data_IF_697812508487
#
_entry.id   IF_697812508487
#
_cell.length_a   1.000
_cell.length_b   1.000
_cell.length_c   1.000
_cell.angle_alpha   90.00
_cell.angle_beta   90.00
_cell.angle_gamma   90.00
#
_symmetry.space_group_name_H-M   'P 1'
#
loop_
_entity.id
_entity.type
_entity.pdbx_description
1 polymer ?
#
# COMPACT_ATOMS: atom_id res chain seq x y z
N UNK A 1 14.29 -4.41 25.54
CA UNK A 1 15.28 -3.08 26.77
C UNK A 1 15.14 -1.98 25.47
N UNK A 2 14.24 -0.86 25.89
CA UNK A 2 14.11 0.37 24.67
C UNK A 2 14.73 1.23 24.71
N UNK A 3 15.39 2.38 23.96
CA UNK A 3 16.27 3.49 23.58
C UNK A 3 16.37 4.52 25.06
N UNK A 4 15.05 4.48 25.48
CA UNK A 4 15.10 5.29 26.93
C UNK A 4 15.90 4.56 27.87
N UNK A 5 16.50 3.56 27.94
CA UNK A 5 17.20 3.10 28.95
C UNK A 5 19.11 3.51 28.76
N UNK A 6 19.20 4.10 27.28
CA UNK A 6 20.27 4.61 27.19
C UNK A 6 20.14 6.14 27.32
N UNK A 7 19.07 6.63 28.15
CA UNK A 7 19.40 8.42 27.90
C UNK A 7 18.95 9.00 26.36
N UNK A 8 18.85 8.58 25.44
CA UNK A 8 18.89 8.64 23.72
C UNK A 8 17.82 10.17 23.33
N UNK A 9 17.17 10.54 24.28
CA UNK A 9 15.97 11.28 24.10
C UNK A 9 16.66 12.89 23.51
N UNK A 10 16.45 13.51 22.05
CA UNK A 10 17.08 14.21 21.65
C UNK A 10 18.62 14.76 21.42
N UNK A 11 18.94 13.39 21.07
CA UNK A 11 20.21 12.94 20.55
C UNK A 11 20.54 13.29 18.98
N UNK A 12 21.22 14.04 18.34
CA UNK A 12 21.27 13.33 16.89
C UNK A 12 21.92 12.50 16.42
N UNK A 13 21.80 11.73 15.57
CA UNK A 13 22.17 10.60 15.11
C UNK A 13 22.51 10.28 13.71
N UNK A 14 23.58 9.89 13.23
CA UNK A 14 23.66 9.98 11.62
C UNK A 14 23.58 8.80 11.24
N UNK A 15 23.51 8.63 10.22
CA UNK A 15 22.53 7.66 9.38
C UNK A 15 23.35 6.57 8.19
N UNK A 16 23.31 5.94 8.00
CA UNK A 16 24.17 4.83 7.05
C UNK A 16 22.88 4.97 5.68
N UNK A 17 21.61 4.60 6.05
CA UNK A 17 20.69 4.86 5.22
C UNK A 17 19.48 6.05 5.37
N UNK A 18 18.90 6.01 4.04
CA UNK A 18 17.81 7.20 4.32
C UNK A 18 16.77 6.95 5.32
N UNK A 19 16.62 8.24 6.05
CA UNK A 19 15.36 7.69 6.61
C UNK A 19 14.27 8.77 6.38
N UNK A 20 13.34 8.63 5.38
CA UNK A 20 11.95 8.98 5.02
C UNK A 20 10.97 8.88 6.03
N UNK A 21 9.41 9.92 6.03
CA UNK A 21 9.11 10.08 7.25
C UNK A 21 8.06 9.27 6.87
N UNK A 22 7.89 8.55 6.20
CA UNK A 22 6.74 7.44 6.43
C UNK A 22 7.40 6.56 7.07
N UNK A 23 8.74 5.98 7.45
CA UNK A 23 8.95 5.09 8.46
C UNK A 23 9.14 5.90 9.66
N UNK A 24 8.46 6.68 10.28
CA UNK A 24 8.55 7.11 11.59
C UNK A 24 8.09 6.25 12.29
N UNK A 25 8.27 5.69 13.42
CA UNK A 25 8.00 4.71 14.32
C UNK A 25 8.09 3.29 14.30
N UNK A 26 9.02 2.88 13.12
CA UNK A 26 9.66 1.38 12.98
C UNK A 26 10.70 1.54 13.64
N UNK A 27 11.05 0.14 14.41
CA UNK A 27 12.55 -0.42 14.80
C UNK A 27 13.71 -0.60 13.81
N UNK A 28 14.98 0.00 14.58
CA UNK A 28 15.75 0.60 13.93
C UNK A 28 17.22 -0.35 13.80
N UNK A 29 18.23 -0.79 13.44
CA UNK A 29 19.46 -1.38 13.94
C UNK A 29 20.40 -0.22 14.52
N UNK A 30 20.52 0.52 15.98
CA UNK A 30 21.43 1.38 16.03
C UNK A 30 23.14 0.95 16.82
N UNK A 31 23.85 1.61 15.72
CA UNK A 31 25.30 1.29 16.33
C UNK A 31 25.68 2.43 16.85
N UNK A 32 26.82 2.24 17.95
CA UNK A 32 27.45 3.70 18.41
C UNK A 32 29.07 3.76 18.03
N UNK A 33 29.02 5.20 17.33
CA UNK A 33 30.58 4.97 17.40
C UNK A 33 31.34 5.63 18.42
N UNK A 34 32.45 4.48 18.49
CA UNK A 34 33.70 4.44 19.50
C UNK A 34 33.19 4.06 20.70
N UNK A 35 31.87 3.16 20.58
CA UNK A 35 31.31 2.40 21.80
C UNK A 35 30.82 3.74 22.79
N UNK A 36 30.63 4.53 22.14
CA UNK A 36 30.00 6.03 22.98
C UNK A 36 28.41 6.13 22.59
N UNK A 37 27.78 5.78 23.63
CA UNK A 37 26.05 6.39 23.67
C UNK A 37 25.44 7.49 22.90
N UNK A 38 26.14 8.37 23.47
CA UNK A 38 25.87 9.78 23.06
C UNK A 38 26.15 10.36 21.31
N UNK A 39 26.66 8.78 20.66
CA UNK A 39 26.95 9.08 19.06
C UNK A 39 26.60 8.14 18.69
N UNK A 40 25.26 7.51 18.38
CA UNK A 40 24.28 6.94 17.77
C UNK A 40 24.37 6.99 15.96
N UNK A 41 24.45 5.92 15.49
CA UNK A 41 24.40 5.55 14.44
C UNK A 41 23.62 4.44 14.00
N UNK A 42 22.12 5.21 12.73
CA UNK A 42 21.19 4.29 12.16
C UNK A 42 22.34 3.23 11.10
N UNK A 43 22.35 2.41 11.64
CA UNK A 43 22.82 1.29 10.19
C UNK A 43 21.60 0.72 9.49
N UNK A 44 20.52 0.49 9.69
CA UNK A 44 19.48 0.44 9.26
C UNK A 44 18.35 -0.18 9.68
N UNK A 45 17.07 -0.24 8.89
CA UNK A 45 16.23 -0.66 9.61
C UNK A 45 15.38 -2.15 9.75
N UNK A 46 15.07 -2.09 11.04
CA UNK A 46 14.96 -3.86 11.58
C UNK A 46 13.74 -4.56 10.60
N UNK A 47 13.95 -6.13 9.66
CA UNK A 47 13.02 -6.93 9.24
C UNK A 47 11.76 -7.09 9.82
N UNK A 48 10.82 -6.04 10.04
CA UNK A 48 9.61 -6.93 10.71
C UNK A 48 8.76 -7.70 9.84
N UNK A 49 8.64 -8.69 10.22
CA UNK A 49 7.75 -9.61 9.37
C UNK A 49 6.13 -9.22 9.42
N UNK A 50 6.42 -8.61 10.74
CA UNK A 50 4.98 -8.04 10.97
C UNK A 50 5.03 -6.51 11.69
N UNK A 51 5.16 -5.63 10.37
CA UNK A 51 4.22 -4.34 10.48
C UNK A 51 3.76 -4.15 8.96
N UNK A 52 2.35 -4.74 8.73
CA UNK A 52 1.89 -3.79 7.98
C UNK A 52 0.99 -3.17 8.73
N UNK A 53 1.54 -1.76 9.17
CA UNK A 53 0.71 -0.62 9.49
C UNK A 53 0.54 0.43 9.40
N UNK A 54 0.94 0.38 7.66
CA UNK A 54 -0.09 0.71 6.52
C UNK A 54 -0.96 0.13 6.23
N UNK A 55 -2.19 0.14 6.42
CA UNK A 55 -3.28 -0.68 5.50
C UNK A 55 -2.94 0.28 3.90
N UNK A 56 -1.51 -0.16 3.58
CA UNK A 56 -2.21 -0.18 2.05
C UNK A 56 -3.53 -1.24 1.62
N UNK A 57 -4.34 -1.50 1.08
CA UNK A 57 -5.23 -2.40 0.79
C UNK A 57 -4.25 -3.15 -0.37
N UNK A 58 -3.41 -3.71 -0.54
CA UNK A 58 -2.63 -4.53 -1.52
C UNK A 58 -3.32 -5.78 -1.29
N UNK A 59 -4.47 -5.93 -1.81
CA UNK A 59 -5.39 -7.19 -2.37
C UNK A 59 -4.84 -8.09 -2.72
N UNK A 60 -4.51 -9.25 -2.06
CA UNK A 60 -3.87 -10.05 -2.17
C UNK A 60 -4.38 -10.65 -3.74
N UNK A 61 -3.09 -9.79 -4.61
CA UNK A 61 -3.49 -10.42 -5.67
C UNK A 61 -2.92 -12.35 -5.91
N UNK A 62 -4.11 -12.88 -5.59
CA UNK A 62 -4.04 -14.27 -5.82
C UNK A 62 -4.01 -14.98 -7.27
N UNK A 63 -2.65 -15.32 -7.45
CA UNK A 63 -2.37 -16.37 -8.63
C UNK A 63 -3.23 -17.39 -8.35
N UNK A 64 -4.24 -17.85 -8.83
CA UNK A 64 -4.33 -18.94 -9.06
C UNK A 64 -4.18 -20.20 -9.45
N UNK A 65 -4.21 -21.42 -9.41
CA UNK A 65 -3.12 -22.42 -10.30
C UNK A 65 -3.57 -22.50 -11.39
N UNK A 66 -4.72 -21.90 -11.97
CA UNK A 66 -5.03 -21.89 -13.62
C UNK A 66 -4.38 -20.34 -14.15
N UNK A 67 -3.33 -19.67 -13.13
CA UNK A 67 -2.87 -18.53 -13.91
C UNK A 67 -3.92 -17.08 -14.10
N UNK A 68 -5.38 -17.07 -12.82
CA UNK A 68 -5.90 -16.28 -13.24
C UNK A 68 -5.34 -14.98 -11.99
N UNK A 69 -5.53 -13.74 -12.50
CA UNK A 69 -5.42 -12.85 -11.26
C UNK A 69 -6.53 -12.30 -10.23
N UNK A 70 -6.59 -12.65 -9.07
CA UNK A 70 -7.50 -12.52 -8.35
C UNK A 70 -7.46 -11.19 -7.56
N UNK A 71 -8.26 -10.30 -7.40
CA UNK A 71 -8.17 -9.19 -6.68
C UNK A 71 -9.45 -8.80 -5.56
N UNK A 72 -8.98 -9.27 -4.19
CA UNK A 72 -9.91 -9.13 -3.04
C UNK A 72 -9.85 -8.22 -1.98
N UNK A 73 -11.03 -7.24 -1.80
CA UNK A 73 -10.70 -6.38 -0.91
C UNK A 73 -12.19 -6.44 -0.09
N UNK A 74 -12.25 -5.97 1.19
CA UNK A 74 -13.78 -5.88 1.93
C UNK A 74 -14.32 -4.65 2.05
N UNK A 75 -14.01 -3.72 1.36
CA UNK A 75 -14.91 -2.23 0.72
C UNK A 75 -14.94 -2.46 -0.18
N UNK A 76 -13.77 -2.47 -1.37
CA UNK A 76 -14.28 -2.37 -2.51
C UNK A 76 -12.86 -2.32 -3.02
N UNK A 77 -13.00 -2.11 -4.98
CA UNK A 77 -11.44 -2.22 -5.90
C UNK A 77 -11.82 -0.60 -6.61
N UNK A 78 -10.71 0.11 -7.09
CA UNK A 78 -10.63 0.96 -7.40
C UNK A 78 -9.06 1.28 -8.14
N UNK A 79 -9.75 1.06 -9.46
CA UNK A 79 -8.03 1.35 -10.32
C UNK A 79 -8.41 2.60 -11.06
N UNK A 80 -7.33 3.66 -11.03
CA UNK A 80 -7.45 5.25 -10.96
C UNK A 80 -6.39 5.78 -12.03
N UNK A 81 -6.22 6.37 -13.22
CA UNK A 81 -5.29 6.90 -13.80
C UNK A 81 -5.94 8.73 -14.39
N UNK A 82 -5.18 9.33 -12.82
CA UNK A 82 -6.01 10.65 -13.33
C UNK A 82 -7.25 10.91 -12.65
N UNK A 83 -7.83 11.57 -13.56
CA UNK A 83 -9.65 11.71 -13.52
C UNK A 83 -10.30 10.35 -14.20
N UNK A 84 -9.80 9.55 -14.70
CA UNK A 84 -10.48 8.61 -15.36
C UNK A 84 -10.31 7.28 -13.89
N UNK A 85 -11.66 6.57 -13.71
CA UNK A 85 -11.56 5.40 -12.21
C UNK A 85 -12.31 4.39 -12.67
N UNK A 86 -12.45 2.93 -12.65
CA UNK A 86 -13.31 1.94 -12.51
C UNK A 86 -13.22 1.40 -11.20
N UNK A 87 -14.08 1.24 -10.41
CA UNK A 87 -14.69 1.22 -8.90
C UNK A 87 -15.34 0.02 -9.01
N UNK A 88 -15.66 -1.24 -8.31
CA UNK A 88 -16.37 -1.76 -7.37
C UNK A 88 -16.22 -1.43 -6.34
N UNK A 89 -17.68 -1.11 -5.25
CA UNK A 89 -17.94 -1.08 -3.71
C UNK A 89 -18.22 -2.72 -3.48
N UNK A 90 -18.34 -2.77 -2.21
CA UNK A 90 -18.93 -3.93 -1.51
C UNK A 90 -20.62 -4.36 -1.70
N UNK A 91 -20.85 -3.35 -2.57
CA UNK A 91 -22.43 -3.93 -2.06
C UNK A 91 -22.83 -4.23 -3.82
N UNK A 92 -21.77 -4.38 -4.53
CA UNK A 92 -21.83 -4.75 -5.94
C UNK A 92 -21.76 -3.90 -6.98
N UNK A 93 -22.14 -2.64 -6.61
CA UNK A 93 -21.71 -1.34 -6.92
C UNK A 93 -20.74 -1.61 -8.31
N UNK A 94 -20.84 -1.11 -9.87
CA UNK A 94 -19.35 -1.11 -10.48
C UNK A 94 -19.75 0.13 -11.28
N UNK A 95 -18.74 1.06 -11.39
CA UNK A 95 -18.69 2.77 -11.96
C UNK A 95 -17.48 2.67 -12.53
N UNK A 96 -17.83 3.15 -13.80
CA UNK A 96 -16.72 3.45 -15.09
C UNK A 96 -16.67 4.87 -15.28
N UNK A 97 -15.67 6.04 -15.01
CA UNK A 97 -15.47 7.25 -15.33
C UNK A 97 -14.33 7.41 -15.71
N UNK A 98 -14.63 8.40 -16.90
CA UNK A 98 -13.56 8.50 -17.63
C UNK A 98 -14.47 9.44 -19.10
N UNK A 99 -13.36 10.13 -20.01
CA UNK A 99 -13.94 11.48 -20.76
C UNK A 99 -14.75 10.75 -21.83
N UNK A 100 -14.19 8.76 -22.47
CA UNK A 100 -14.65 8.31 -23.22
C UNK A 100 -14.53 6.87 -22.77
N UNK A 101 -15.47 5.92 -22.87
CA UNK A 101 -15.40 4.78 -22.29
C UNK A 101 -15.92 3.77 -23.54
N UNK A 102 -15.04 2.96 -24.47
CA UNK A 102 -14.83 2.02 -25.45
C UNK A 102 -15.31 0.40 -24.93
N UNK A 103 -16.59 0.30 -24.89
CA UNK A 103 -16.58 -1.47 -24.29
C UNK A 103 -16.76 -1.98 -26.04
N UNK A 104 -15.74 -2.77 -25.74
CA UNK A 104 -15.68 -3.81 -27.51
C UNK A 104 -15.56 -5.53 -26.38
N UNK A 105 -16.21 -6.44 -27.54
CA UNK A 105 -16.37 -7.67 -27.51
C UNK A 105 -16.63 -8.23 -28.95
N UNK A 106 -15.77 -9.20 -28.94
CA UNK A 106 -14.69 -10.05 -30.15
C UNK A 106 -16.20 -10.77 -30.55
N UNK A 107 -17.03 -11.15 -29.49
CA UNK A 107 -18.39 -12.23 -29.74
C UNK A 107 -19.72 -11.02 -29.67
N UNK A 108 -20.18 -11.81 -28.53
CA UNK A 108 -21.93 -10.67 -27.67
C UNK A 108 -21.27 -9.76 -26.51
N UNK A 109 -21.55 -8.67 -26.89
CA UNK A 109 -21.78 -7.97 -25.38
C UNK A 109 -23.76 -8.36 -25.03
N UNK A 110 -23.83 -9.19 -23.40
CA UNK A 110 -24.93 -9.54 -23.17
C UNK A 110 -24.90 -8.68 -22.33
N UNK A 111 -26.11 -7.70 -21.70
CA UNK A 111 -26.59 -7.15 -21.56
C UNK A 111 -28.51 -7.37 -20.49
N UNK A 112 -28.36 -8.29 -19.14
CA UNK A 112 -29.34 -8.70 -18.62
C UNK A 112 -30.07 -7.70 -17.29
N UNK A 113 -31.28 -7.33 -17.55
CA UNK A 113 -31.92 -6.45 -16.67
C UNK A 113 -31.49 -4.79 -16.95
N UNK A 114 -31.22 -4.60 -17.73
CA UNK A 114 -30.41 -3.30 -17.88
C UNK A 114 -32.34 -2.43 -18.20
N UNK A 115 -32.13 -0.89 -17.86
CA UNK A 115 -32.31 0.08 -17.95
C UNK A 115 -31.10 1.03 -18.80
N UNK A 116 -31.71 1.34 -19.71
CA UNK A 116 -30.09 2.02 -20.96
C UNK A 116 -30.80 3.50 -20.64
N UNK A 117 -30.83 4.24 -20.27
CA UNK A 117 -30.97 5.89 -20.58
C UNK A 117 -29.95 6.35 -20.66
N UNK A 118 -29.93 7.44 -22.17
CA UNK A 118 -29.54 7.78 -22.75
C UNK A 118 -29.70 9.32 -22.79
N UNK A 119 -28.94 10.09 -22.31
CA UNK A 119 -29.24 11.53 -22.00
C UNK A 119 -28.38 12.43 -22.85
#
# INVERSE_FOLDING_TARGET
>A
MGISAFGLSGVVARSLVALPPERIGEAVALGFEGADPQRPIVLGFMLNAVTRSNPDPVSCAIRNEDGRLVIEADNGVELRCGEACISIDADGHVQIRGAYVTSHASASQRIRGGSVQIN
#
